data_IF_114848510874
#
_entry.id   IF_114848510874
#
_cell.length_a   1.000
_cell.length_b   1.000
_cell.length_c   1.000
_cell.angle_alpha   90.00
_cell.angle_beta   90.00
_cell.angle_gamma   90.00
#
_symmetry.space_group_name_H-M   'P 1'
#
loop_
_entity.id
_entity.type
_entity.pdbx_description
1 polymer ?
#
# COMPACT_ATOMS: atom_id res chain seq x y z
N UNK A 1 -39.64 -19.61 42.25
CA UNK A 1 -39.43 -18.77 40.91
C UNK A 1 -38.16 -17.90 41.52
N UNK A 2 -36.81 -17.80 41.46
CA UNK A 2 -35.82 -17.23 42.07
C UNK A 2 -35.24 -16.05 40.95
N UNK A 3 -35.84 -14.93 41.30
CA UNK A 3 -35.02 -14.05 40.84
C UNK A 3 -33.36 -13.77 41.22
N UNK A 4 -32.81 -13.73 40.59
CA UNK A 4 -31.63 -13.74 40.65
C UNK A 4 -31.15 -12.11 39.97
N UNK A 5 -30.83 -11.53 41.27
CA UNK A 5 -30.89 -9.87 40.56
C UNK A 5 -29.41 -9.53 40.52
N UNK A 6 -28.56 -9.31 39.46
CA UNK A 6 -26.79 -9.26 39.64
C UNK A 6 -26.55 -7.47 39.68
N UNK A 7 -26.78 -7.04 41.26
CA UNK A 7 -26.27 -6.11 41.53
C UNK A 7 -25.03 -5.75 41.70
N UNK A 8 -24.63 -4.58 41.12
CA UNK A 8 -24.17 -3.69 40.07
C UNK A 8 -23.39 -4.51 38.83
N UNK A 9 -24.22 -5.15 38.21
CA UNK A 9 -23.91 -5.30 36.96
C UNK A 9 -23.68 -4.23 36.01
N UNK A 10 -24.52 -3.16 36.07
CA UNK A 10 -24.11 -1.82 35.53
C UNK A 10 -22.90 -0.87 35.54
N UNK A 11 -22.33 -1.22 36.71
CA UNK A 11 -21.08 -0.62 36.62
C UNK A 11 -19.71 -1.03 36.46
N UNK A 12 -20.06 -3.08 36.38
CA UNK A 12 -18.88 -4.02 35.91
C UNK A 12 -19.01 -3.62 34.04
N UNK A 13 -20.27 -3.41 33.77
CA UNK A 13 -20.80 -3.16 32.40
C UNK A 13 -19.95 -1.78 31.76
N UNK A 14 -19.84 -1.01 32.64
CA UNK A 14 -19.55 0.86 32.19
C UNK A 14 -18.08 0.47 31.99
N UNK A 15 -17.53 0.00 33.39
CA UNK A 15 -15.84 -0.09 33.33
C UNK A 15 -15.51 -1.01 32.38
N UNK A 16 -15.65 -1.95 32.06
CA UNK A 16 -15.45 -2.88 30.60
C UNK A 16 -16.11 -2.66 29.67
N UNK A 17 -16.81 -1.56 29.20
CA UNK A 17 -16.93 -0.93 28.09
C UNK A 17 -16.11 0.34 27.96
N UNK A 18 -15.81 0.72 29.19
CA UNK A 18 -14.47 1.90 29.03
C UNK A 18 -13.40 1.74 28.83
N UNK A 19 -12.98 0.06 28.97
CA UNK A 19 -11.89 -0.19 28.94
C UNK A 19 -11.60 -1.14 27.73
N UNK A 20 -12.74 -1.00 26.99
CA UNK A 20 -12.87 -1.48 25.40
C UNK A 20 -12.72 -0.72 24.89
N UNK A 21 -13.18 0.72 25.14
CA UNK A 21 -13.28 2.12 24.01
C UNK A 21 -11.40 2.44 23.91
N UNK A 22 -10.89 2.35 24.92
CA UNK A 22 -9.85 2.59 25.44
C UNK A 22 -8.73 1.94 24.49
N UNK A 23 -8.65 0.50 24.48
CA UNK A 23 -8.04 -0.54 24.11
C UNK A 23 -8.64 -0.07 22.25
N UNK A 24 -9.73 0.18 21.93
CA UNK A 24 -9.77 0.34 20.61
C UNK A 24 -9.27 1.91 19.70
N UNK A 25 -9.24 2.47 20.61
CA UNK A 25 -8.84 3.60 20.80
C UNK A 25 -7.37 3.96 20.09
N UNK A 26 -6.38 2.56 21.34
CA UNK A 26 -5.35 2.42 21.19
C UNK A 26 -4.79 1.98 19.81
N UNK A 27 -5.61 0.96 19.71
CA UNK A 27 -5.44 0.11 18.43
C UNK A 27 -5.21 1.09 16.89
N UNK A 28 -6.35 1.53 16.76
CA UNK A 28 -6.55 3.03 16.07
C UNK A 28 -5.61 3.53 15.79
N UNK A 29 -5.24 4.48 17.11
CA UNK A 29 -3.97 5.58 16.61
C UNK A 29 -2.52 4.11 16.24
N UNK A 30 -2.11 3.33 17.37
CA UNK A 30 -1.44 2.35 16.99
C UNK A 30 -1.37 1.92 14.97
N UNK A 31 -2.13 1.23 14.14
CA UNK A 31 -2.47 1.24 13.07
C UNK A 31 -2.22 2.73 12.56
N UNK A 32 -2.75 3.46 12.77
CA UNK A 32 -2.88 4.51 11.82
C UNK A 32 -1.37 5.53 11.63
N UNK A 33 -0.54 5.46 13.04
CA UNK A 33 0.90 5.26 12.82
C UNK A 33 2.06 4.30 11.86
N UNK A 34 1.58 2.88 11.80
CA UNK A 34 2.52 1.77 11.37
C UNK A 34 1.81 2.01 9.90
N UNK A 35 0.78 2.17 9.65
CA UNK A 35 0.13 2.71 8.43
C UNK A 35 1.04 3.47 7.37
N UNK A 36 0.98 4.76 8.40
CA UNK A 36 1.88 6.04 7.57
C UNK A 36 3.45 5.85 7.76
N UNK A 37 4.12 5.28 8.70
CA UNK A 37 5.68 4.84 9.10
C UNK A 37 5.63 3.55 7.13
N UNK A 38 4.51 2.60 6.92
CA UNK A 38 4.57 1.93 5.86
C UNK A 38 4.72 2.76 4.54
N UNK A 39 3.57 3.65 4.13
CA UNK A 39 3.90 3.94 3.34
C UNK A 39 4.85 5.05 3.29
N UNK A 40 5.83 5.72 4.34
CA UNK A 40 6.93 6.30 3.90
C UNK A 40 8.13 5.24 3.84
N UNK A 41 7.79 4.03 3.85
CA UNK A 41 9.01 3.41 3.68
C UNK A 41 8.64 2.78 2.27
N UNK A 42 7.25 2.45 1.90
CA UNK A 42 7.38 2.29 0.37
C UNK A 42 7.81 3.90 -0.63
N UNK A 43 7.75 4.55 0.09
CA UNK A 43 7.86 6.25 -0.83
C UNK A 43 9.54 6.49 -1.12
N UNK A 44 9.99 6.05 0.49
CA UNK A 44 11.25 7.32 0.26
C UNK A 44 11.90 5.80 -0.25
N UNK A 45 12.18 4.52 0.49
CA UNK A 45 13.29 3.59 0.07
C UNK A 45 13.06 2.65 -0.85
N UNK A 46 11.69 1.43 -0.92
CA UNK A 46 11.51 1.04 -1.85
C UNK A 46 10.90 1.43 -3.35
N UNK A 47 10.77 2.70 -3.47
CA UNK A 47 10.23 3.61 -4.49
C UNK A 47 10.84 4.20 -5.15
N UNK A 48 12.36 4.87 -4.33
CA UNK A 48 13.10 5.70 -4.83
C UNK A 48 14.74 4.97 -4.53
N UNK A 49 14.92 3.63 -5.26
CA UNK A 49 16.27 3.48 -5.50
C UNK A 49 16.54 1.75 -5.11
N UNK A 50 15.45 1.34 -4.02
CA UNK A 50 16.21 -0.29 -3.70
C UNK A 50 15.27 -0.92 -4.52
N UNK A 51 14.00 -0.80 -4.92
CA UNK A 51 13.16 -2.04 -5.51
C UNK A 51 13.31 -1.22 -7.13
N UNK A 52 12.14 0.25 -7.12
CA UNK A 52 12.35 0.81 -8.41
C UNK A 52 13.08 1.98 -8.37
N UNK A 53 13.73 2.71 -9.43
CA UNK A 53 14.34 4.19 -9.48
C UNK A 53 13.12 4.80 -9.92
N UNK A 54 13.39 5.93 -9.39
CA UNK A 54 12.37 7.20 -9.81
C UNK A 54 12.63 8.08 -11.38
N UNK A 55 11.38 7.64 -12.22
CA UNK A 55 11.90 8.09 -13.46
C UNK A 55 10.65 9.50 -13.00
N UNK A 56 9.51 9.18 -13.37
CA UNK A 56 8.16 10.57 -13.05
C UNK A 56 8.05 11.16 -11.74
N UNK A 57 7.99 9.77 -10.61
CA UNK A 57 7.77 9.71 -9.92
C UNK A 57 6.13 9.56 -9.13
N UNK A 58 5.06 9.27 -10.79
CA UNK A 58 3.62 9.01 -10.64
C UNK A 58 3.72 7.88 -9.63
N UNK A 59 4.48 6.79 -9.80
CA UNK A 59 3.82 5.62 -8.86
C UNK A 59 4.16 6.14 -7.28
N UNK A 60 5.11 6.67 -7.18
CA UNK A 60 5.65 6.62 -5.51
C UNK A 60 4.84 7.72 -5.18
N UNK A 61 3.90 8.83 -5.90
CA UNK A 61 3.48 10.06 -5.60
C UNK A 61 1.72 9.41 -5.28
N UNK A 62 1.77 7.91 -6.27
CA UNK A 62 0.28 7.80 -6.14
C UNK A 62 -0.02 6.85 -4.60
N UNK A 63 1.24 6.16 -3.86
CA UNK A 63 0.89 5.50 -2.74
C UNK A 63 0.39 6.58 -1.63
N UNK A 64 -0.87 5.62 -1.45
CA UNK A 64 -2.35 6.36 -0.69
C UNK A 64 -2.43 5.19 0.67
N UNK A 65 -2.68 5.71 1.75
CA UNK A 65 -3.18 5.60 3.01
C UNK A 65 -4.01 5.00 3.42
N UNK A 66 -5.03 4.46 3.78
CA UNK A 66 -6.27 4.30 4.69
C UNK A 66 -6.08 3.67 5.83
N UNK A 67 -7.21 4.07 6.65
CA UNK A 67 -7.15 3.52 8.22
C UNK A 67 -9.27 3.73 8.28
N UNK A 68 -9.97 2.09 8.36
CA UNK A 68 -10.56 1.83 7.89
C UNK A 68 -11.27 1.23 10.22
N UNK A 69 -12.28 1.61 10.54
CA UNK A 69 -12.59 1.50 11.98
C UNK A 69 -14.41 0.93 11.66
N UNK A 70 -14.96 -0.50 12.28
CA UNK A 70 -15.96 -0.63 11.93
C UNK A 70 -16.17 -2.04 12.69
N UNK A 71 -17.11 -2.13 13.42
CA UNK A 71 -17.53 -3.15 14.37
C UNK A 71 -16.14 -3.84 15.27
N UNK A 72 -15.43 -2.68 15.75
CA UNK A 72 -14.34 -3.31 16.53
C UNK A 72 -13.15 -4.11 15.83
N UNK A 73 -13.23 -3.69 14.46
CA UNK A 73 -12.30 -3.79 13.72
C UNK A 73 -11.41 -3.24 12.84
N UNK A 74 -9.87 -2.69 13.14
CA UNK A 74 -9.75 -2.16 12.66
C UNK A 74 -8.77 -2.37 11.21
N UNK A 75 -8.62 -1.51 10.17
CA UNK A 75 -7.77 -2.56 9.20
C UNK A 75 -7.16 -1.06 8.62
N UNK A 76 -5.69 -0.73 8.49
CA UNK A 76 -5.02 -0.55 7.64
C UNK A 76 -4.67 -0.80 6.54
N UNK A 77 -5.01 0.28 5.52
CA UNK A 77 -4.45 -0.50 4.12
C UNK A 77 -3.42 0.56 3.36
N UNK A 78 -2.09 0.39 2.62
CA UNK A 78 -1.73 1.21 2.09
C UNK A 78 -1.00 0.79 0.36
N UNK A 79 -2.19 1.26 -0.71
CA UNK A 79 -2.32 1.04 -1.82
C UNK A 79 -1.85 1.98 -2.75
N UNK A 80 -1.98 1.70 -3.94
CA UNK A 80 -1.97 2.73 -5.58
C UNK A 80 -2.71 2.08 -6.54
N UNK A 81 -3.41 3.60 -7.09
CA UNK A 81 -4.46 3.61 -8.21
C UNK A 81 -3.98 3.33 -9.26
N UNK A 82 -2.50 3.23 -9.30
CA UNK A 82 -1.66 3.32 -10.68
C UNK A 82 -1.66 1.66 -11.55
N UNK A 83 -2.40 1.72 -12.46
CA UNK A 83 -2.77 -0.07 -13.18
C UNK A 83 -0.89 -0.57 -13.63
N UNK A 84 0.02 0.22 -14.04
CA UNK A 84 1.06 -0.55 -14.02
C UNK A 84 1.93 -0.59 -12.29
N UNK A 85 1.48 -0.07 -11.45
CA UNK A 85 2.10 -0.51 -10.25
C UNK A 85 1.59 -1.85 -9.72
N UNK A 86 0.42 -2.45 -10.34
CA UNK A 86 0.53 -4.16 -9.95
C UNK A 86 1.38 -4.95 -10.96
N UNK A 87 1.86 -4.39 -12.41
CA UNK A 87 2.52 -5.58 -12.86
C UNK A 87 3.85 -5.46 -12.51
N UNK A 88 4.29 -4.21 -11.83
CA UNK A 88 5.68 -4.24 -11.13
C UNK A 88 5.38 -5.00 -9.84
N UNK A 89 4.28 -5.07 -9.15
CA UNK A 89 4.67 -5.45 -7.52
C UNK A 89 4.22 -7.59 -7.78
N UNK A 90 4.05 -7.82 -9.10
CA UNK A 90 3.17 -9.13 -9.36
C UNK A 90 4.21 -9.98 -10.17
N UNK A 91 4.75 -8.68 -11.13
CA UNK A 91 5.56 -9.18 -12.15
C UNK A 91 4.05 -9.71 -13.35
N UNK A 92 4.74 -9.61 -14.40
CA UNK A 92 3.78 -9.85 -15.78
C UNK A 92 4.38 -10.55 -16.89
N UNK A 93 3.84 -11.48 -17.13
CA UNK A 93 4.29 -12.50 -17.98
C UNK A 93 3.10 -12.59 -19.43
N UNK A 94 2.61 -12.39 -20.14
CA UNK A 94 1.85 -12.03 -21.72
C UNK A 94 1.88 -11.36 -22.57
N UNK A 95 0.83 -11.45 -23.65
CA UNK A 95 0.97 -10.29 -24.89
C UNK A 95 -0.30 -9.15 -24.34
N UNK A 96 0.71 -8.38 -25.19
CA UNK A 96 0.20 -6.81 -24.49
C UNK A 96 -0.07 -6.02 -26.47
N UNK A 97 -1.42 -5.87 -26.19
CA UNK A 97 -1.93 -5.20 -27.60
C UNK A 97 -1.65 -3.64 -27.42
N UNK A 98 -0.53 -3.11 -28.84
CA UNK A 98 -0.58 -1.59 -28.37
C UNK A 98 -1.30 -0.88 -29.71
N UNK A 99 -2.17 0.08 -29.10
CA UNK A 99 -2.62 0.96 -30.03
C UNK A 99 -1.90 1.76 -31.35
N UNK A 100 -2.41 1.69 -32.61
CA UNK A 100 -1.69 2.55 -33.18
C UNK A 100 -1.58 4.00 -32.84
N UNK A 101 0.02 4.57 -33.12
CA UNK A 101 -0.06 6.14 -32.61
C UNK A 101 1.29 6.60 -33.01
N UNK A 102 1.51 7.89 -33.34
CA UNK A 102 2.66 9.06 -34.10
C UNK A 102 4.00 8.77 -32.92
N UNK A 103 4.74 8.45 -33.41
CA UNK A 103 6.22 8.85 -32.81
C UNK A 103 7.35 9.59 -33.25
N UNK A 104 7.77 10.51 -32.98
CA UNK A 104 8.84 10.91 -32.83
C UNK A 104 10.09 10.18 -32.90
N UNK A 105 10.72 9.94 -34.22
CA UNK A 105 11.63 9.18 -34.10
C UNK A 105 13.03 10.56 -34.26
N UNK A 106 14.13 10.18 -33.48
CA UNK A 106 15.72 10.99 -33.73
C UNK A 106 16.68 10.10 -34.10
N UNK A 107 16.39 8.92 -34.00
CA UNK A 107 17.60 7.81 -34.73
C UNK A 107 17.27 6.70 -35.45
N UNK A 108 17.49 6.11 -36.44
CA UNK A 108 17.05 5.17 -37.32
C UNK A 108 18.43 4.22 -37.37
N UNK A 109 18.46 2.81 -37.26
CA UNK A 109 19.70 1.74 -37.28
C UNK A 109 20.98 2.28 -36.74
N UNK A 110 20.93 2.63 -35.31
CA UNK A 110 21.91 3.09 -34.46
C UNK A 110 22.14 4.65 -34.34
N UNK A 111 21.27 5.19 -35.54
CA UNK A 111 22.22 6.64 -35.98
C UNK A 111 21.35 7.60 -35.74
N UNK A 112 21.53 8.74 -35.23
CA UNK A 112 20.68 10.08 -35.24
C UNK A 112 20.72 10.74 -36.58
N UNK A 113 19.11 10.78 -36.68
CA UNK A 113 18.57 11.81 -37.96
C UNK A 113 18.99 12.93 -37.51
N UNK A 114 19.42 13.28 -38.80
CA UNK A 114 19.79 15.27 -39.25
C UNK A 114 18.44 16.01 -38.57
N UNK A 115 17.22 15.38 -38.69
CA UNK A 115 15.93 15.88 -38.15
C UNK A 115 15.19 15.27 -37.52
N UNK A 116 14.63 15.30 -36.65
CA UNK A 116 13.18 14.21 -36.06
C UNK A 116 11.97 14.29 -37.01
N UNK A 117 11.45 13.08 -37.41
CA UNK A 117 10.86 12.81 -37.88
C UNK A 117 9.17 11.80 -37.37
N UNK A 118 8.21 12.17 -37.68
CA UNK A 118 6.84 11.66 -37.43
C UNK A 118 6.80 10.16 -38.07
N UNK A 119 6.73 9.59 -37.49
CA UNK A 119 6.33 8.15 -37.97
C UNK A 119 4.96 7.28 -37.68
N UNK A 120 4.27 7.21 -38.24
CA UNK A 120 2.72 6.05 -37.56
C UNK A 120 3.25 4.65 -37.82
N UNK A 121 3.04 4.41 -36.24
CA UNK A 121 3.79 2.94 -35.89
C UNK A 121 2.17 2.33 -36.09
N UNK A 122 1.92 1.27 -37.07
CA UNK A 122 1.02 0.59 -37.01
C UNK A 122 0.33 -0.30 -35.28
N UNK A 123 -0.76 -0.96 -35.26
CA UNK A 123 -1.33 -1.43 -34.28
C UNK A 123 -0.67 -3.25 -33.89
N UNK A 124 0.12 -3.48 -33.26
CA UNK A 124 0.55 -4.67 -33.15
C UNK A 124 0.41 -5.07 -31.40
N UNK A 125 0.74 -6.94 -31.56
CA UNK A 125 1.14 -7.19 -30.39
C UNK A 125 2.40 -7.38 -29.98
N UNK A 126 2.78 -7.15 -29.10
CA UNK A 126 3.83 -7.39 -28.00
C UNK A 126 4.04 -8.44 -26.86
N UNK A 127 4.96 -9.53 -27.08
CA UNK A 127 4.91 -10.03 -25.38
C UNK A 127 5.92 -9.32 -24.73
N UNK A 128 5.43 -9.70 -23.85
CA UNK A 128 6.23 -8.74 -22.41
C UNK A 128 6.59 -10.11 -21.27
N UNK A 129 7.98 -10.06 -20.61
CA UNK A 129 7.87 -10.52 -19.85
C UNK A 129 8.78 -9.45 -18.67
N UNK A 130 7.75 -8.95 -17.53
CA UNK A 130 8.41 -8.07 -16.67
C UNK A 130 8.46 -8.91 -15.27
N UNK A 131 9.51 -8.47 -14.75
CA UNK A 131 9.97 -9.40 -13.46
C UNK A 131 9.25 -8.71 -12.64
N UNK A 132 8.76 -9.73 -11.59
CA UNK A 132 8.14 -9.46 -9.93
C UNK A 132 9.60 -8.10 -9.50
N UNK A 133 8.89 -7.22 -8.79
CA UNK A 133 9.45 -6.16 -8.18
C UNK A 133 8.51 -5.58 -7.01
N UNK A 134 8.13 -6.83 -6.07
CA UNK A 134 7.32 -6.51 -5.07
C UNK A 134 7.80 -5.02 -3.87
N UNK A 135 7.23 -4.06 -3.81
CA UNK A 135 7.35 -2.97 -3.00
C UNK A 135 6.83 -2.62 -1.86
N UNK A 136 5.44 -3.08 -1.98
CA UNK A 136 4.47 -3.08 -1.26
C UNK A 136 4.43 -4.54 -0.07
N UNK A 137 4.15 -5.77 -0.72
CA UNK A 137 4.30 -7.06 0.17
C UNK A 137 5.43 -6.97 0.82
N UNK A 138 6.60 -6.73 0.24
CA UNK A 138 8.01 -6.91 0.75
C UNK A 138 7.85 -5.88 2.06
N UNK A 139 7.57 -4.18 1.55
CA UNK A 139 7.53 -3.95 2.75
C UNK A 139 7.00 -4.19 3.60
N UNK A 140 5.85 -4.45 4.07
CA UNK A 140 4.68 -4.73 4.48
C UNK A 140 5.51 -5.92 5.33
N UNK A 141 5.89 -7.01 4.74
CA UNK A 141 6.24 -7.99 5.26
C UNK A 141 7.95 -7.82 6.17
N UNK A 142 8.51 -7.01 5.64
CA UNK A 142 9.91 -6.68 6.78
C UNK A 142 9.40 -5.54 7.85
N UNK A 143 8.34 -4.81 7.98
CA UNK A 143 8.01 -4.06 8.81
C UNK A 143 7.06 -4.94 9.74
N UNK A 144 6.32 -5.66 9.49
CA UNK A 144 5.53 -6.73 10.48
C UNK A 144 6.09 -7.37 11.58
N UNK A 145 7.16 -7.16 12.17
CA UNK A 145 7.65 -7.74 13.48
C UNK A 145 7.25 -6.23 14.23
N UNK A 146 7.66 -5.15 13.22
CA UNK A 146 7.83 -3.76 14.63
C UNK A 146 6.39 -3.74 14.54
N UNK A 147 5.13 -3.36 13.28
CA UNK A 147 4.01 -3.08 13.77
C UNK A 147 3.38 -4.06 14.89
N UNK A 148 3.52 -5.51 14.66
CA UNK A 148 3.56 -5.91 15.82
C UNK A 148 4.14 -5.88 17.74
N UNK A 149 5.10 -5.19 17.21
CA UNK A 149 5.39 -4.91 18.59
C UNK A 149 5.11 -3.36 18.76
N UNK A 150 5.01 -2.48 18.21
CA UNK A 150 4.03 -1.56 18.56
C UNK A 150 2.01 -1.33 19.19
N UNK A 151 1.92 -2.34 18.04
CA UNK A 151 0.55 -2.34 18.69
C UNK A 151 -0.11 -3.45 20.23
N UNK A 152 1.01 -4.23 20.23
CA UNK A 152 1.48 -4.68 21.85
C UNK A 152 1.93 -3.75 22.59
N UNK A 153 2.65 -2.72 22.92
CA UNK A 153 2.65 -2.27 23.70
C UNK A 153 1.44 -0.70 23.59
N UNK A 154 1.03 -0.78 22.51
CA UNK A 154 0.03 0.62 22.53
C UNK A 154 -1.10 -0.21 23.63
N UNK A 155 -1.63 -1.62 23.18
CA UNK A 155 -2.59 -2.32 24.02
C UNK A 155 -2.07 -2.49 25.55
N UNK A 156 -0.52 -2.96 25.88
CA UNK A 156 -0.37 -3.00 27.19
C UNK A 156 -0.36 -0.94 27.87
N UNK A 157 -0.05 -0.68 27.45
CA UNK A 157 -0.41 0.99 27.81
C UNK A 157 -2.12 1.53 27.94
N UNK A 158 -3.03 0.85 27.16
CA UNK A 158 -4.39 0.66 27.04
C UNK A 158 -4.82 0.27 28.20
N UNK A 159 -4.16 -1.09 29.10
CA UNK A 159 -4.80 -1.41 29.82
C UNK A 159 -4.13 -1.60 30.84
N UNK A 160 -3.21 -0.49 31.27
CA UNK A 160 -2.80 0.08 32.52
C UNK A 160 -3.42 1.38 33.19
#
# INVERSE_FOLDING_TARGET
>A
MLNVEFIGGDAIMAVLKAYSDGVQSAVEKSIGRSVLKLQREVMQNRLSGQVLNVRTGNLRRSIHQQVTSSGGLVVGEVNTNVRYGVAHEYGFAGTVNVKASMRQVRQAFGRPLKSPRYVQIRAHTRNVKLPERSFLRSALRDMKPGIEADLQKSIERALR
#
